data_IF_866281074173
#
_entry.id   IF_866281074173
#
_cell.length_a   1.000
_cell.length_b   1.000
_cell.length_c   1.000
_cell.angle_alpha   90.00
_cell.angle_beta   90.00
_cell.angle_gamma   90.00
#
_symmetry.space_group_name_H-M   'P 1'
#
loop_
_entity.id
_entity.type
_entity.pdbx_description
1 polymer ?
#
# COMPACT_ATOMS: atom_id res chain seq x y z
N UNK A 1 28.60 -22.09 30.68
CA UNK A 1 28.19 -20.84 29.66
C UNK A 1 26.43 -20.98 29.47
N UNK A 2 25.62 -20.22 30.02
CA UNK A 2 24.12 -20.45 29.43
C UNK A 2 24.39 -19.78 27.86
N UNK A 3 24.09 -20.89 27.00
CA UNK A 3 23.71 -20.12 25.40
C UNK A 3 22.82 -18.99 25.63
N UNK A 4 23.55 -17.97 24.99
CA UNK A 4 22.38 -16.66 24.65
C UNK A 4 21.50 -17.18 24.12
N UNK A 5 20.36 -17.94 24.38
CA UNK A 5 18.80 -18.29 23.27
C UNK A 5 18.29 -17.06 23.26
N UNK A 6 17.69 -16.96 21.86
CA UNK A 6 16.60 -16.00 21.49
C UNK A 6 15.44 -16.38 22.16
N UNK A 7 14.83 -15.95 22.92
CA UNK A 7 13.41 -16.34 23.32
C UNK A 7 12.10 -15.36 23.32
N UNK A 8 12.72 -14.20 22.42
CA UNK A 8 11.64 -12.91 21.88
C UNK A 8 11.86 -12.88 20.45
N UNK A 9 10.38 -12.84 19.74
CA UNK A 9 10.31 -11.97 18.50
C UNK A 9 9.65 -10.65 18.26
N UNK A 10 10.19 -9.35 18.47
CA UNK A 10 9.47 -8.07 18.03
C UNK A 10 9.21 -8.04 16.96
N UNK A 11 7.91 -7.53 16.49
CA UNK A 11 7.48 -7.17 15.54
C UNK A 11 6.81 -6.34 15.31
N UNK A 12 7.67 -5.02 14.51
CA UNK A 12 7.45 -3.35 14.53
C UNK A 12 6.61 -2.88 13.26
N UNK A 13 6.02 -2.04 13.48
CA UNK A 13 5.43 -0.96 12.01
C UNK A 13 5.21 -0.01 12.58
N UNK A 14 4.98 0.91 11.47
CA UNK A 14 5.49 2.76 11.32
C UNK A 14 5.01 3.49 12.86
N UNK A 15 4.04 2.84 13.53
CA UNK A 15 3.74 3.75 15.16
C UNK A 15 4.78 3.52 16.10
N UNK A 16 5.67 2.54 15.38
CA UNK A 16 7.37 2.66 16.11
C UNK A 16 8.23 4.05 15.83
N UNK A 17 8.23 3.93 14.66
CA UNK A 17 8.96 5.30 13.99
C UNK A 17 8.32 6.79 14.52
N UNK A 18 6.71 6.94 14.45
CA UNK A 18 5.90 7.86 14.93
C UNK A 18 6.52 7.86 16.53
N UNK A 19 6.67 7.41 17.44
CA UNK A 19 7.02 7.01 18.67
C UNK A 19 8.21 7.38 19.41
N UNK A 20 9.19 7.63 17.81
CA UNK A 20 10.41 7.92 18.25
C UNK A 20 10.58 9.56 17.28
N UNK A 21 9.30 10.09 17.19
CA UNK A 21 9.15 11.36 16.43
C UNK A 21 9.80 11.38 15.09
N UNK A 22 9.49 10.42 14.64
CA UNK A 22 10.36 10.27 13.20
C UNK A 22 8.68 10.61 12.36
N UNK A 23 8.71 11.90 11.59
CA UNK A 23 7.56 12.06 10.45
C UNK A 23 7.80 11.44 9.11
N UNK A 24 7.29 10.36 9.41
CA UNK A 24 7.26 8.97 8.91
C UNK A 24 5.31 8.89 8.06
N UNK A 25 4.73 9.43 8.73
CA UNK A 25 3.24 9.41 7.97
C UNK A 25 3.11 9.94 6.65
N UNK A 26 2.40 9.33 6.08
CA UNK A 26 1.97 9.67 4.73
C UNK A 26 1.62 11.26 4.62
N UNK A 27 1.19 11.87 5.09
CA UNK A 27 0.90 13.30 4.93
C UNK A 27 2.25 14.16 5.26
N UNK A 28 3.32 13.35 5.98
CA UNK A 28 4.59 14.01 6.69
C UNK A 28 5.45 14.08 5.25
N UNK A 29 4.93 13.15 4.38
CA UNK A 29 5.80 12.89 2.99
C UNK A 29 5.61 14.10 2.06
N UNK A 30 4.12 14.22 1.86
CA UNK A 30 3.43 15.57 0.92
C UNK A 30 4.29 16.28 1.48
N UNK A 31 3.55 17.11 2.66
CA UNK A 31 4.06 17.88 3.63
C UNK A 31 5.55 18.48 2.91
N UNK A 32 6.50 17.58 3.00
CA UNK A 32 7.88 18.04 2.53
C UNK A 32 8.03 18.09 0.95
N UNK A 33 6.96 18.07 0.11
CA UNK A 33 7.48 18.28 -1.18
C UNK A 33 6.54 19.68 -1.71
N UNK A 34 6.68 21.19 -1.45
CA UNK A 34 5.66 21.95 -1.89
C UNK A 34 5.38 22.06 -3.29
N UNK A 35 6.53 22.00 -4.00
CA UNK A 35 5.91 22.43 -5.27
C UNK A 35 4.92 20.75 -5.82
N UNK A 36 5.20 19.72 -5.46
CA UNK A 36 4.50 18.81 -5.85
C UNK A 36 3.41 19.28 -5.80
N UNK A 37 2.81 19.40 -4.32
CA UNK A 37 1.55 19.73 -3.52
C UNK A 37 0.40 20.46 -4.04
N UNK A 38 1.62 21.76 -4.62
CA UNK A 38 1.37 22.96 -5.16
C UNK A 38 0.31 22.50 -7.15
N UNK A 39 1.07 21.73 -7.17
CA UNK A 39 0.51 20.88 -8.66
C UNK A 39 -0.55 20.00 -8.36
N UNK A 40 -0.09 19.10 -7.60
CA UNK A 40 -1.05 18.51 -7.28
C UNK A 40 -2.76 19.34 -6.65
N UNK A 41 -2.48 20.02 -5.56
CA UNK A 41 -3.59 20.60 -5.39
C UNK A 41 -4.36 21.74 -6.41
N UNK A 42 -3.71 22.18 -7.16
CA UNK A 42 -4.60 22.94 -8.45
C UNK A 42 -5.13 21.49 -9.29
N UNK A 43 -4.49 20.68 -9.24
CA UNK A 43 -5.05 19.68 -10.19
C UNK A 43 -6.33 19.02 -9.60
N UNK A 44 -6.58 18.84 -8.56
CA UNK A 44 -8.03 18.16 -7.55
C UNK A 44 -8.69 19.18 -7.48
N UNK A 45 -8.43 20.83 -7.23
CA UNK A 45 -9.10 21.99 -7.32
C UNK A 45 -10.02 21.94 -8.44
N UNK A 46 -9.00 22.13 -9.73
CA UNK A 46 -9.40 22.44 -11.56
C UNK A 46 -10.57 20.95 -11.68
N UNK A 47 -10.11 19.26 -10.98
CA UNK A 47 -11.29 18.48 -11.41
C UNK A 47 -12.21 18.88 -10.57
N UNK A 48 -12.47 18.93 -9.15
CA UNK A 48 -13.13 19.42 -8.14
C UNK A 48 -14.24 21.05 -8.35
N UNK A 49 -13.89 21.28 -9.51
CA UNK A 49 -14.66 22.44 -10.29
C UNK A 49 -16.24 22.20 -10.32
N UNK A 50 -17.14 22.73 -10.16
CA UNK A 50 -18.63 22.47 -10.36
C UNK A 50 -19.08 22.61 -12.24
N UNK A 51 -17.99 23.13 -13.19
CA UNK A 51 -17.96 23.80 -14.47
C UNK A 51 -16.88 22.69 -15.07
N UNK A 52 -16.68 21.29 -14.26
CA UNK A 52 -16.15 20.46 -14.70
C UNK A 52 -17.00 19.23 -14.93
N UNK A 53 -17.74 18.92 -15.46
CA UNK A 53 -18.77 17.86 -15.81
C UNK A 53 -17.72 16.66 -16.69
N UNK A 54 -18.20 15.80 -16.30
CA UNK A 54 -18.44 14.06 -16.59
C UNK A 54 -18.13 14.27 -18.44
N UNK A 55 -18.92 15.09 -19.04
CA UNK A 55 -18.67 15.35 -20.32
C UNK A 55 -17.42 15.90 -20.93
N UNK A 56 -16.73 16.88 -20.68
CA UNK A 56 -16.10 17.86 -20.53
C UNK A 56 -14.85 16.59 -20.33
N UNK A 57 -14.37 15.70 -19.44
CA UNK A 57 -13.67 14.96 -18.89
C UNK A 57 -13.81 13.91 -20.34
N UNK A 58 -15.13 13.86 -20.00
CA UNK A 58 -14.90 12.43 -21.52
C UNK A 58 -14.54 12.36 -22.75
N UNK A 59 -14.95 13.89 -23.16
CA UNK A 59 -14.61 14.63 -24.36
C UNK A 59 -12.98 15.14 -24.15
N UNK A 60 -12.01 15.32 -23.65
CA UNK A 60 -10.31 15.76 -23.47
C UNK A 60 -9.66 13.91 -23.48
N UNK A 61 -10.69 13.22 -22.42
CA UNK A 61 -9.96 11.79 -22.70
C UNK A 61 -10.19 11.26 -24.15
N UNK A 62 -11.34 11.48 -24.52
CA UNK A 62 -11.40 10.82 -26.24
C UNK A 62 -10.79 11.65 -27.35
N UNK A 63 -10.35 12.25 -27.04
CA UNK A 63 -9.48 13.64 -28.11
C UNK A 63 -8.36 12.66 -28.45
N UNK A 64 -7.69 11.96 -27.80
CA UNK A 64 -6.67 11.30 -28.47
C UNK A 64 -7.07 9.90 -29.81
N UNK A 65 -8.28 9.91 -29.49
CA UNK A 65 -9.10 9.19 -30.39
C UNK A 65 -10.18 9.72 -31.70
N UNK A 66 -9.57 11.12 -31.71
CA UNK A 66 -9.53 12.22 -32.84
C UNK A 66 -10.82 12.69 -32.48
N UNK A 67 -11.85 12.82 -30.88
CA UNK A 67 -12.98 13.47 -30.92
C UNK A 67 -12.86 14.78 -30.51
N UNK A 68 -13.80 15.79 -31.14
CA UNK A 68 -14.24 17.28 -30.52
C UNK A 68 -14.09 17.44 -29.34
N UNK A 69 -12.80 18.04 -28.65
CA UNK A 69 -12.99 19.21 -27.33
C UNK A 69 -13.91 19.73 -27.20
N UNK A 70 -14.74 20.09 -26.25
CA UNK A 70 -15.36 21.14 -25.51
C UNK A 70 -14.87 22.08 -25.56
N UNK A 71 -15.65 23.34 -25.87
CA UNK A 71 -15.00 24.92 -25.78
C UNK A 71 -14.15 24.85 -24.20
N UNK A 72 -14.60 24.43 -23.23
CA UNK A 72 -14.30 24.76 -21.99
C UNK A 72 -13.22 23.63 -21.56
N UNK A 73 -12.62 23.34 -22.27
CA UNK A 73 -11.68 22.01 -22.10
C UNK A 73 -10.78 22.00 -20.96
N UNK A 74 -10.54 21.13 -20.07
CA UNK A 74 -9.59 21.05 -19.28
C UNK A 74 -8.11 20.75 -19.13
N UNK A 75 -8.08 20.59 -20.60
CA UNK A 75 -6.23 20.26 -21.24
C UNK A 75 -5.88 21.92 -21.44
N UNK A 76 -6.64 23.08 -21.59
CA UNK A 76 -6.06 24.59 -21.69
C UNK A 76 -6.01 24.86 -20.16
N UNK A 77 -6.30 24.31 -19.42
CA UNK A 77 -6.02 24.92 -17.80
C UNK A 77 -4.81 24.41 -17.06
N UNK A 78 -4.59 22.59 -17.30
CA UNK A 78 -3.82 21.70 -17.07
C UNK A 78 -2.46 20.97 -17.95
N UNK A 79 -2.33 22.17 -18.59
CA UNK A 79 -1.11 21.58 -18.86
C UNK A 79 0.24 21.78 -18.52
N UNK A 80 0.12 20.16 -17.32
CA UNK A 80 1.24 19.74 -16.73
C UNK A 80 2.13 18.43 -17.09
N UNK A 81 2.99 18.58 -17.38
CA UNK A 81 4.09 16.88 -17.35
C UNK A 81 4.39 16.64 -16.58
N UNK A 82 4.26 15.81 -15.90
CA UNK A 82 4.09 14.75 -14.42
C UNK A 82 6.30 14.09 -14.68
N UNK A 83 6.28 13.81 -15.98
CA UNK A 83 7.81 13.97 -15.67
C UNK A 83 8.83 14.86 -15.72
N UNK A 84 8.15 15.89 -15.93
CA UNK A 84 9.10 17.02 -15.91
C UNK A 84 9.20 17.21 -13.93
N UNK A 85 8.24 17.37 -13.95
CA UNK A 85 8.11 17.33 -12.22
C UNK A 85 8.37 16.15 -10.89
N UNK A 86 8.71 15.13 -11.92
CA UNK A 86 8.82 14.13 -10.77
C UNK A 86 8.17 13.64 -10.16
N UNK A 87 6.71 13.59 -10.47
CA UNK A 87 5.53 13.12 -10.29
C UNK A 87 4.87 11.89 -11.16
N UNK A 88 4.72 10.97 -10.04
CA UNK A 88 4.32 9.50 -10.86
C UNK A 88 2.95 9.50 -10.80
N UNK A 89 2.32 8.85 -11.38
CA UNK A 89 1.22 8.53 -11.09
C UNK A 89 0.41 8.07 -10.07
N UNK A 90 0.86 7.41 -8.68
CA UNK A 90 0.38 7.70 -7.51
C UNK A 90 0.57 8.46 -6.51
N UNK A 91 1.63 9.11 -7.16
CA UNK A 91 1.48 10.63 -6.06
C UNK A 91 0.45 11.35 -6.41
N UNK A 92 -0.46 11.13 -7.47
CA UNK A 92 -1.60 11.64 -7.87
C UNK A 92 -2.97 10.97 -7.53
N UNK A 93 -2.41 9.87 -7.53
CA UNK A 93 -3.64 9.07 -7.33
C UNK A 93 -3.95 8.92 -5.69
N UNK A 94 -2.90 8.58 -4.87
CA UNK A 94 -2.94 8.76 -3.36
C UNK A 94 -3.61 9.89 -3.26
N UNK A 95 -2.59 10.68 -3.36
CA UNK A 95 -3.16 12.73 -3.08
C UNK A 95 -4.74 12.92 -3.57
N UNK A 96 -5.23 12.76 -4.60
CA UNK A 96 -6.59 13.04 -5.06
C UNK A 96 -7.10 12.45 -3.75
N UNK A 97 -6.62 11.11 -3.61
CA UNK A 97 -7.90 10.14 -2.26
C UNK A 97 -7.09 10.77 -0.50
N UNK A 98 -5.92 11.62 -0.30
CA UNK A 98 -5.55 12.08 0.89
C UNK A 98 -6.82 12.42 1.89
N UNK A 99 -8.11 12.69 1.57
CA UNK A 99 -8.64 12.89 2.92
C UNK A 99 -9.33 11.48 3.36
N UNK A 100 -9.01 10.05 2.56
CA UNK A 100 -9.29 8.77 3.17
C UNK A 100 -7.91 8.49 3.63
N UNK A 101 -6.81 8.91 3.53
CA UNK A 101 -5.28 7.95 3.78
C UNK A 101 -5.09 8.57 5.16
N UNK A 102 -5.05 8.10 6.64
CA UNK A 102 -4.67 8.27 7.45
C UNK A 102 -2.83 7.98 7.44
N UNK A 103 -3.15 6.18 7.42
CA UNK A 103 -2.17 5.84 7.54
C UNK A 103 -1.40 4.88 6.37
N UNK A 104 -0.20 4.25 6.55
CA UNK A 104 0.04 3.71 5.33
C UNK A 104 -1.12 2.47 4.94
N UNK A 105 -1.38 1.76 5.45
CA UNK A 105 -2.89 0.75 5.40
C UNK A 105 -3.70 1.19 4.38
N UNK A 106 -3.97 2.19 4.76
CA UNK A 106 -5.06 3.15 3.96
C UNK A 106 -4.54 3.40 2.38
N UNK A 107 -2.98 3.44 2.24
CA UNK A 107 -2.20 3.52 0.98
C UNK A 107 -2.16 2.36 0.42
N UNK A 108 -1.62 1.29 0.77
CA UNK A 108 -1.70 -0.05 0.46
C UNK A 108 -3.38 -0.36 0.18
N UNK A 109 -4.27 0.14 0.91
CA UNK A 109 -5.87 -0.50 0.48
C UNK A 109 -6.36 0.24 -0.81
N UNK A 110 -5.61 1.39 -1.12
CA UNK A 110 -5.94 2.10 -2.50
C UNK A 110 -4.82 1.67 -3.33
N UNK A 111 -4.01 1.31 -2.77
CA UNK A 111 -3.17 0.99 -4.11
C UNK A 111 -3.91 -0.82 -4.44
N UNK A 112 -4.44 -1.99 -3.71
CA UNK A 112 -5.15 -2.68 -3.99
C UNK A 112 -6.01 -2.27 -4.53
N UNK A 113 -7.11 -1.77 -4.22
CA UNK A 113 -8.58 -1.33 -5.13
C UNK A 113 -8.50 -0.89 -6.44
N UNK A 114 -7.08 0.07 -6.66
CA UNK A 114 -6.99 0.25 -8.05
C UNK A 114 -6.12 -0.91 -8.91
N UNK A 115 -5.20 -1.70 -8.44
CA UNK A 115 -5.15 -2.80 -8.86
C UNK A 115 -5.71 -4.09 -8.95
N UNK A 116 -6.82 -4.34 -8.15
CA UNK A 116 -8.09 -5.43 -8.26
C UNK A 116 -9.37 -5.27 -8.49
N UNK A 117 -9.76 -4.02 -8.53
CA UNK A 117 -10.80 -3.56 -9.20
C UNK A 117 -10.78 -4.41 -10.97
N UNK A 118 -9.89 -4.37 -11.54
CA UNK A 118 -9.86 -5.29 -12.63
C UNK A 118 -9.91 -6.78 -12.67
N UNK A 119 -10.28 -7.57 -11.42
CA UNK A 119 -9.81 -8.89 -11.21
C UNK A 119 -10.82 -9.39 -10.85
N UNK A 120 -12.32 -8.76 -10.56
CA UNK A 120 -13.40 -8.94 -10.04
C UNK A 120 -14.38 -8.34 -10.87
N UNK A 121 -15.61 -9.59 -12.16
CA UNK A 121 -16.68 -8.83 -12.65
C UNK A 121 -17.95 -8.36 -11.73
N UNK A 122 -17.43 -7.32 -10.37
CA UNK A 122 -18.22 -7.11 -9.64
C UNK A 122 -18.38 -5.44 -9.04
N UNK A 123 -17.35 -4.73 -9.65
CA UNK A 123 -17.19 -3.79 -9.77
C UNK A 123 -17.30 -2.72 -10.91
N UNK A 124 -18.32 -2.54 -11.81
CA UNK A 124 -19.05 -1.75 -12.80
C UNK A 124 -18.59 0.02 -12.67
N UNK A 125 -17.88 0.44 -11.79
CA UNK A 125 -18.04 1.57 -11.38
C UNK A 125 -16.19 2.21 -11.88
N UNK A 126 -15.24 1.22 -11.51
CA UNK A 126 -13.99 1.83 -12.26
C UNK A 126 -13.48 1.29 -12.76
N UNK A 127 -13.40 1.31 -14.40
CA UNK A 127 -12.59 0.51 -15.00
C UNK A 127 -11.68 0.83 -16.04
N UNK A 128 -10.36 1.03 -15.60
CA UNK A 128 -9.53 1.92 -16.66
C UNK A 128 -8.83 1.52 -17.88
N UNK A 129 -8.51 -0.19 -17.27
CA UNK A 129 -8.31 -1.32 -18.55
C UNK A 129 -9.16 -1.20 -19.84
N UNK A 130 -10.26 -1.52 -19.31
CA UNK A 130 -11.54 -1.56 -20.56
C UNK A 130 -11.62 -0.26 -21.12
N UNK A 131 -11.62 1.16 -20.41
CA UNK A 131 -11.75 2.55 -20.72
C UNK A 131 -10.84 2.05 -22.06
N UNK A 132 -9.28 1.70 -21.73
CA UNK A 132 -8.44 2.16 -22.64
C UNK A 132 -8.66 1.25 -23.93
N UNK A 133 -8.96 0.43 -23.68
CA UNK A 133 -9.51 -0.72 -24.83
C UNK A 133 -10.20 -0.25 -25.54
N UNK A 134 -11.59 0.31 -25.07
CA UNK A 134 -12.34 1.02 -26.25
C UNK A 134 -11.85 2.84 -26.49
N UNK A 135 -10.85 2.79 -25.86
CA UNK A 135 -10.30 4.53 -26.63
C UNK A 135 -9.66 3.88 -28.08
N UNK A 136 -8.42 2.60 -27.65
CA UNK A 136 -7.69 2.45 -28.94
C UNK A 136 -8.63 1.70 -29.69
N UNK A 137 -9.80 1.20 -29.54
CA UNK A 137 -10.79 0.87 -30.83
C UNK A 137 -11.53 1.88 -31.19
N UNK A 138 -11.60 3.12 -30.68
CA UNK A 138 -12.15 4.65 -31.37
C UNK A 138 -11.03 5.31 -32.63
N UNK A 139 -9.79 5.01 -31.99
CA UNK A 139 -8.46 5.31 -32.39
C UNK A 139 -8.28 4.85 -33.69
N UNK A 140 -8.74 3.76 -33.70
CA UNK A 140 -8.37 2.08 -35.14
C UNK A 140 -9.75 2.80 -35.68
N UNK A 141 -11.32 2.74 -35.16
CA UNK A 141 -12.37 2.52 -36.10
C UNK A 141 -12.32 4.13 -36.93
N UNK A 142 -12.46 5.04 -36.02
CA UNK A 142 -12.69 6.63 -36.56
C UNK A 142 -12.01 7.19 -37.86
N UNK A 143 -10.72 6.66 -38.29
CA UNK A 143 -10.02 6.75 -39.58
C UNK A 143 -10.72 5.45 -40.70
N UNK A 144 -11.36 5.22 -40.57
CA UNK A 144 -12.31 4.18 -41.32
C UNK A 144 -13.63 3.89 -41.63
N UNK A 145 -13.91 5.28 -40.70
CA UNK A 145 -15.59 5.44 -40.85
C UNK A 145 -16.21 5.49 -42.19
N UNK A 146 -15.44 6.15 -43.63
CA UNK A 146 -15.61 6.36 -44.43
C UNK A 146 -15.33 4.83 -45.69
N UNK A 147 -14.96 4.16 -44.96
CA UNK A 147 -14.45 3.12 -45.80
C UNK A 147 -15.77 2.01 -46.25
N UNK A 148 -16.38 1.49 -45.20
CA UNK A 148 -17.29 0.72 -45.16
C UNK A 148 -18.43 0.83 -43.59
N UNK A 149 -19.62 0.43 -43.90
CA UNK A 149 -20.80 0.58 -43.00
C UNK A 149 -20.19 -0.19 -41.78
N UNK A 150 -19.79 -1.37 -42.02
CA UNK A 150 -19.90 -2.03 -40.06
C UNK A 150 -18.81 -1.47 -39.80
N UNK A 151 -18.06 -0.21 -40.13
CA UNK A 151 -16.78 0.43 -39.02
C UNK A 151 -17.87 1.27 -38.77
N UNK A 152 -19.02 1.99 -39.34
CA UNK A 152 -20.08 3.00 -38.65
C UNK A 152 -21.37 2.38 -37.95
N UNK A 153 -21.56 1.17 -37.98
CA UNK A 153 -22.24 0.31 -37.07
C UNK A 153 -21.92 0.14 -36.11
N UNK A 154 -20.22 -0.36 -35.72
CA UNK A 154 -19.33 -0.93 -34.69
C UNK A 154 -18.92 0.47 -33.79
N UNK A 155 -18.98 1.54 -34.34
CA UNK A 155 -18.32 3.23 -33.64
C UNK A 155 -19.51 3.79 -32.76
N UNK A 156 -20.95 3.62 -33.51
CA UNK A 156 -22.45 4.03 -32.82
C UNK A 156 -22.07 3.14 -31.55
N UNK A 157 -21.84 1.68 -31.35
CA UNK A 157 -22.44 0.99 -30.64
C UNK A 157 -21.40 0.81 -29.66
N UNK A 158 -19.61 1.21 -29.51
CA UNK A 158 -18.64 1.16 -28.85
C UNK A 158 -19.40 2.34 -27.97
N UNK A 159 -19.60 3.77 -29.26
CA UNK A 159 -19.84 4.99 -28.10
C UNK A 159 -21.22 4.99 -27.30
N UNK A 160 -22.16 4.41 -27.68
CA UNK A 160 -23.17 3.75 -26.59
C UNK A 160 -22.99 3.07 -25.64
N UNK A 161 -21.83 2.15 -26.00
CA UNK A 161 -21.52 1.40 -24.69
C UNK A 161 -20.11 2.43 -23.75
N UNK A 162 -19.31 3.29 -24.05
CA UNK A 162 -18.43 3.71 -23.34
C UNK A 162 -18.96 4.60 -22.15
N UNK A 163 -19.22 3.67 -21.24
CA UNK A 163 -19.57 4.28 -19.56
C UNK A 163 -18.60 4.19 -18.90
N UNK A 164 -18.31 5.40 -18.33
CA UNK A 164 -16.81 5.30 -17.63
C UNK A 164 -17.26 6.34 -16.14
N UNK A 165 -16.95 5.85 -15.04
CA UNK A 165 -17.39 7.25 -13.82
C UNK A 165 -16.21 8.24 -13.70
N UNK A 166 -16.58 9.20 -13.09
CA UNK A 166 -15.68 10.23 -12.75
C UNK A 166 -14.25 10.22 -12.34
N UNK A 167 -13.98 9.39 -11.40
CA UNK A 167 -12.47 9.02 -11.32
C UNK A 167 -12.00 8.44 -12.43
N UNK A 168 -12.76 7.12 -13.07
CA UNK A 168 -12.00 6.51 -14.19
C UNK A 168 -11.49 7.86 -15.47
N UNK A 169 -12.67 8.49 -15.63
CA UNK A 169 -12.33 9.53 -16.33
C UNK A 169 -10.81 10.69 -16.13
N UNK A 170 -11.02 10.80 -14.87
CA UNK A 170 -9.85 11.65 -13.92
C UNK A 170 -8.52 10.80 -14.09
N UNK A 171 -8.18 9.64 -13.85
CA UNK A 171 -7.48 8.56 -13.88
C UNK A 171 -6.93 8.48 -15.03
N UNK A 172 -7.72 8.37 -16.56
CA UNK A 172 -7.68 8.88 -17.93
C UNK A 172 -6.96 9.73 -18.19
N UNK A 173 -7.68 10.85 -17.78
CA UNK A 173 -7.30 11.72 -18.41
C UNK A 173 -5.47 12.26 -17.46
N UNK A 174 -4.70 12.22 -16.22
CA UNK A 174 -3.58 12.57 -16.35
C UNK A 174 -2.83 11.32 -17.02
N UNK A 175 -3.50 9.72 -17.03
CA UNK A 175 -2.26 8.85 -17.96
C UNK A 175 -2.10 9.33 -19.03
N UNK A 176 -2.93 9.90 -19.97
CA UNK A 176 -3.45 10.16 -21.25
C UNK A 176 -2.30 11.43 -21.63
N UNK A 177 -3.15 12.25 -20.82
CA UNK A 177 -2.46 14.12 -21.26
C UNK A 177 -1.25 14.41 -20.18
N UNK A 178 -1.50 13.90 -19.02
CA UNK A 178 -0.21 14.29 -18.14
C UNK A 178 0.58 13.61 -17.43
N UNK A 179 0.68 12.12 -18.19
CA UNK A 179 1.83 11.21 -18.26
C UNK A 179 2.21 10.64 -19.40
N UNK A 180 1.74 10.93 -20.19
CA UNK A 180 2.00 10.88 -21.60
C UNK A 180 1.90 9.16 -21.91
N UNK A 181 1.04 8.55 -21.60
CA UNK A 181 1.16 6.85 -21.67
C UNK A 181 1.10 6.62 -23.27
N UNK A 182 1.30 5.69 -23.52
CA UNK A 182 1.57 5.38 -24.98
C UNK A 182 0.53 4.93 -25.46
N UNK A 183 -0.77 5.09 -25.82
CA UNK A 183 -2.05 4.53 -26.19
C UNK A 183 -1.87 3.57 -27.63
N UNK A 184 -0.85 3.58 -28.45
CA UNK A 184 -0.87 2.96 -29.48
C UNK A 184 0.02 1.33 -28.75
N UNK A 185 0.77 1.34 -28.15
CA UNK A 185 1.17 0.09 -27.42
C UNK A 185 0.18 -0.28 -26.21
N UNK A 186 -0.33 -0.02 -26.30
CA UNK A 186 -2.13 -0.71 -25.10
C UNK A 186 -2.20 -2.06 -25.16
N UNK A 187 -1.92 -2.41 -23.83
CA UNK A 187 -2.68 -3.59 -23.80
C UNK A 187 -2.36 -4.10 -22.42
N UNK A 188 -3.44 -5.24 -21.48
CA UNK A 188 -3.08 -5.20 -19.89
C UNK A 188 -1.54 -5.20 -19.69
N UNK A 189 -0.86 -6.38 -20.20
CA UNK A 189 0.50 -6.33 -19.83
C UNK A 189 1.19 -5.04 -19.78
N UNK A 190 0.65 -3.96 -20.52
CA UNK A 190 2.07 -2.70 -20.99
C UNK A 190 1.12 -1.58 -19.93
N UNK A 191 -0.01 -1.54 -19.51
CA UNK A 191 -0.75 -0.72 -18.50
C UNK A 191 0.08 -1.12 -17.59
N UNK A 192 0.27 -2.36 -16.80
CA UNK A 192 0.91 -3.05 -15.96
C UNK A 192 2.02 -2.45 -15.42
N UNK A 193 2.55 -3.01 -16.60
CA UNK A 193 4.03 -2.06 -17.27
C UNK A 193 4.43 -1.17 -16.18
N UNK A 194 3.60 -0.25 -17.07
CA UNK A 194 3.61 1.46 -16.69
C UNK A 194 3.26 1.80 -15.34
N UNK A 195 2.39 1.11 -14.64
CA UNK A 195 1.72 1.09 -13.51
C UNK A 195 2.61 1.12 -12.32
N UNK A 196 3.63 -0.41 -12.52
CA UNK A 196 4.56 -0.26 -11.65
C UNK A 196 5.98 0.58 -11.47
N UNK A 197 6.03 0.96 -13.02
CA UNK A 197 7.46 1.67 -13.04
C UNK A 197 7.30 3.17 -12.56
N UNK A 198 5.93 3.37 -12.69
CA UNK A 198 5.47 4.80 -11.87
C UNK A 198 5.08 4.18 -10.09
N UNK A 199 5.02 3.16 -9.73
CA UNK A 199 5.17 2.76 -8.64
C UNK A 199 6.36 3.06 -7.83
N UNK A 200 7.51 1.74 -8.43
CA UNK A 200 8.85 2.56 -8.40
C UNK A 200 9.22 3.80 -8.21
N UNK A 201 8.79 4.58 -9.37
CA UNK A 201 9.04 6.46 -9.01
C UNK A 201 8.65 6.77 -7.43
N UNK A 202 7.43 6.13 -7.15
CA UNK A 202 6.60 7.07 -6.06
C UNK A 202 7.80 6.63 -4.81
N UNK A 203 8.37 5.09 -4.80
CA UNK A 203 8.83 4.04 -3.83
C UNK A 203 9.96 5.12 -3.53
N UNK A 204 10.85 5.19 -4.85
CA UNK A 204 12.06 5.86 -4.81
C UNK A 204 12.31 7.77 -4.14
N UNK A 205 11.03 8.25 -4.94
CA UNK A 205 10.99 9.75 -4.35
C UNK A 205 10.25 9.75 -2.23
N UNK A 206 10.29 7.99 -2.27
CA UNK A 206 9.61 8.36 -0.46
C UNK A 206 10.68 7.34 -0.15
N UNK A 207 11.62 6.96 -0.62
CA UNK A 207 12.96 6.48 0.00
C UNK A 207 13.84 7.69 0.46
N UNK A 208 14.17 8.44 -0.28
CA UNK A 208 15.05 9.97 -0.54
C UNK A 208 14.38 10.56 0.47
N UNK A 209 12.98 11.07 0.42
CA UNK A 209 12.49 11.82 1.76
C UNK A 209 13.00 10.58 3.04
N UNK A 210 12.75 9.12 3.50
CA UNK A 210 12.88 8.76 4.43
C UNK A 210 14.24 8.79 4.78
N UNK A 211 15.24 8.78 3.93
CA UNK A 211 17.05 8.76 4.32
C UNK A 211 17.12 10.26 4.75
N UNK A 212 16.28 11.07 4.48
CA UNK A 212 16.81 13.07 5.11
C UNK A 212 16.40 12.76 6.76
N UNK A 213 15.13 11.50 7.15
CA UNK A 213 15.17 11.82 8.54
C UNK A 213 16.09 10.95 9.50
N UNK A 214 16.89 10.46 9.04
CA UNK A 214 17.34 9.22 10.30
C UNK A 214 18.63 9.75 10.92
N UNK A 215 18.59 10.90 11.72
CA UNK A 215 19.39 11.65 12.39
C UNK A 215 20.05 10.69 13.81
N UNK A 216 20.91 10.96 14.55
CA UNK A 216 21.09 9.54 15.56
C UNK A 216 19.86 10.41 16.47
N UNK A 217 18.89 11.43 16.83
CA UNK A 217 18.26 11.47 17.95
C UNK A 217 17.01 10.12 17.15
N UNK A 218 16.57 9.94 16.49
CA UNK A 218 16.11 8.95 16.00
C UNK A 218 16.81 7.72 16.10
N UNK A 219 17.81 7.39 16.25
CA UNK A 219 18.70 6.45 16.32
C UNK A 219 18.85 5.95 17.97
N UNK A 220 18.73 6.95 18.68
CA UNK A 220 18.66 7.01 20.50
C UNK A 220 17.50 6.26 20.79
N UNK A 221 16.26 6.54 20.32
CA UNK A 221 15.44 6.96 20.90
C UNK A 221 14.68 5.78 20.40
N UNK A 222 14.81 4.85 19.04
CA UNK A 222 14.28 3.29 18.43
C UNK A 222 15.13 2.68 19.80
N UNK A 223 16.70 2.77 19.81
CA UNK A 223 17.45 1.95 20.47
C UNK A 223 16.53 1.84 22.09
N UNK A 224 16.33 2.88 22.59
CA UNK A 224 15.64 2.98 23.80
C UNK A 224 14.20 2.18 23.94
N UNK A 225 13.41 2.86 22.96
CA UNK A 225 12.15 1.75 22.92
C UNK A 225 12.22 0.51 22.19
N UNK A 226 12.99 -0.18 21.64
CA UNK A 226 13.56 -1.60 21.73
C UNK A 226 13.89 -2.00 22.41
N UNK A 227 14.94 -1.74 23.71
CA UNK A 227 15.39 -2.26 24.91
C UNK A 227 13.87 -2.51 25.97
N UNK A 228 12.87 -1.34 25.65
CA UNK A 228 11.81 -0.97 26.44
C UNK A 228 10.78 -2.47 26.01
N UNK A 229 10.78 -3.05 24.87
CA UNK A 229 9.92 -3.58 23.90
C UNK A 229 10.55 -5.08 24.71
N UNK A 230 12.10 -5.67 24.62
CA UNK A 230 12.50 -6.55 24.53
C UNK A 230 13.00 -7.05 25.89
N UNK A 231 12.43 -6.02 26.77
CA UNK A 231 12.74 -5.87 28.28
C UNK A 231 14.19 -5.93 28.39
N UNK A 232 15.11 -5.68 28.24
CA UNK A 232 16.40 -5.97 27.95
C UNK A 232 16.99 -7.60 27.33
N UNK A 233 16.11 -8.29 27.09
CA UNK A 233 16.30 -9.74 26.79
C UNK A 233 16.65 -9.73 25.18
N UNK A 234 17.27 -10.94 24.94
CA UNK A 234 17.90 -11.10 23.48
C UNK A 234 16.74 -11.38 22.39
N UNK A 235 16.50 -10.97 21.23
CA UNK A 235 15.31 -10.97 20.58
C UNK A 235 15.66 -10.94 18.92
N UNK A 236 15.06 -11.08 18.46
CA UNK A 236 15.23 -10.74 16.69
C UNK A 236 13.80 -10.26 16.58
N UNK A 237 14.12 -9.33 15.53
CA UNK A 237 13.35 -7.94 15.18
C UNK A 237 12.62 -8.17 13.74
N UNK A 238 11.78 -8.15 13.44
CA UNK A 238 10.77 -8.20 12.09
C UNK A 238 10.25 -7.15 11.85
N UNK A 239 10.66 -6.01 11.38
CA UNK A 239 10.65 -4.87 11.27
C UNK A 239 9.19 -4.63 9.76
N UNK A 240 8.33 -4.19 9.80
CA UNK A 240 7.11 -3.37 8.75
C UNK A 240 7.56 -2.02 8.63
N UNK A 241 8.55 -1.53 9.24
CA UNK A 241 8.47 0.08 8.47
C UNK A 241 9.57 0.01 7.84
N UNK A 242 9.25 1.14 6.79
CA UNK A 242 10.27 1.80 5.79
C UNK A 242 11.32 2.08 5.89
N UNK A 243 11.47 2.16 7.33
CA UNK A 243 12.96 2.72 8.16
C UNK A 243 13.96 1.93 8.39
N UNK A 244 14.96 1.55 8.76
CA UNK A 244 15.89 0.72 9.30
C UNK A 244 16.09 1.11 10.74
N UNK A 245 15.39 0.90 12.06
CA UNK A 245 15.38 1.38 13.06
C UNK A 245 16.98 1.11 13.74
N UNK A 246 17.47 1.65 14.81
CA UNK A 246 19.10 0.54 14.93
C UNK A 246 19.00 0.31 15.39
N UNK A 247 19.93 -1.03 15.56
CA UNK A 247 19.88 -2.16 16.41
C UNK A 247 21.57 -2.40 16.47
N UNK A 248 22.27 -0.97 17.64
CA UNK A 248 23.79 -0.89 17.65
C UNK A 248 23.90 -1.77 19.32
N UNK A 249 22.79 -2.37 20.12
CA UNK A 249 22.67 -3.27 20.63
C UNK A 249 23.02 -4.78 20.48
N UNK A 250 23.92 -5.56 20.76
CA UNK A 250 24.32 -6.92 21.26
C UNK A 250 22.74 -7.64 21.45
N UNK A 251 22.05 -7.22 22.11
CA UNK A 251 20.66 -7.89 22.37
C UNK A 251 19.98 -8.58 20.97
N UNK A 252 19.76 -7.41 19.51
CA UNK A 252 19.56 -8.00 18.43
C UNK A 252 20.01 -8.72 17.77
N UNK A 253 19.48 -10.06 17.71
CA UNK A 253 20.06 -11.34 16.75
C UNK A 253 19.96 -11.19 15.53
N UNK A 254 19.03 -10.97 15.08
CA UNK A 254 18.55 -11.23 13.97
C UNK A 254 17.46 -9.89 13.62
N UNK A 255 17.83 -8.96 12.39
CA UNK A 255 16.78 -8.56 11.80
C UNK A 255 16.24 -8.73 10.64
N UNK A 256 15.23 -8.48 10.52
CA UNK A 256 14.17 -8.42 8.51
C UNK A 256 13.55 -7.29 8.84
N UNK A 257 13.96 -6.46 7.46
CA UNK A 257 12.29 -5.95 6.91
C UNK A 257 11.82 -6.07 5.98
N UNK A 258 10.14 -6.46 6.41
CA UNK A 258 9.20 -6.41 5.20
C UNK A 258 9.04 -6.20 3.99
N UNK A 259 8.94 -4.45 4.51
CA UNK A 259 8.83 -3.53 3.32
C UNK A 259 10.42 -2.89 3.13
N UNK A 260 11.29 -3.93 3.07
CA UNK A 260 12.13 -3.60 1.93
C UNK A 260 13.12 -2.95 3.11
N UNK A 261 14.43 -2.55 2.40
CA UNK A 261 15.36 -1.49 2.84
C UNK A 261 15.96 -0.08 2.48
N UNK A 262 16.01 0.99 3.12
CA UNK A 262 16.08 2.09 2.30
C UNK A 262 17.43 2.16 1.19
N UNK A 263 18.55 0.75 1.16
CA UNK A 263 18.99 0.88 0.00
C UNK A 263 18.34 0.21 -1.30
N UNK A 264 17.22 -0.57 -1.09
CA UNK A 264 16.77 -1.30 -1.82
C UNK A 264 15.57 -0.79 -2.39
N UNK A 265 15.06 0.44 -2.17
CA UNK A 265 13.71 1.75 -1.62
C UNK A 265 12.19 0.54 -1.05
N UNK A 266 11.42 1.19 -0.74
CA UNK A 266 10.82 0.55 0.53
C UNK A 266 9.66 0.22 -0.48
N UNK A 267 9.00 -0.92 0.06
CA UNK A 267 7.97 -2.06 -0.61
C UNK A 267 7.05 -1.45 -0.38
N UNK A 268 5.72 -0.66 -1.14
CA UNK A 268 4.40 -0.32 -0.92
C UNK A 268 3.86 -1.37 -1.67
N UNK A 269 3.07 -2.07 -1.17
CA UNK A 269 2.75 -3.92 -1.90
C UNK A 269 1.66 -4.11 -1.43
N UNK A 270 1.10 -5.23 -1.93
CA UNK A 270 -0.47 -5.66 -1.35
C UNK A 270 -0.06 -7.60 -0.97
N UNK A 271 -0.51 -7.95 -0.46
CA UNK A 271 -1.15 -9.32 -0.04
C UNK A 271 -1.29 -9.97 -1.05
N UNK A 272 -0.36 -11.20 -1.56
CA UNK A 272 -0.32 -11.89 -2.94
C UNK A 272 -1.83 -13.19 -2.29
N UNK A 273 -2.06 -13.16 -1.00
CA UNK A 273 -3.78 -13.93 -0.80
C UNK A 273 -4.62 -13.55 -1.85
N UNK A 274 -4.83 -14.86 -2.47
CA UNK A 274 -6.07 -14.58 -3.52
C UNK A 274 -5.18 -14.26 -5.11
N UNK A 275 -4.14 -14.01 -4.93
CA UNK A 275 -4.18 -13.37 -6.56
C UNK A 275 -2.99 -14.73 -7.43
N UNK A 276 -3.51 -14.72 -8.54
CA UNK A 276 -2.89 -15.53 -9.27
C UNK A 276 -1.15 -15.42 -9.72
N UNK A 277 -0.17 -16.21 -9.68
CA UNK A 277 1.01 -15.81 -9.89
C UNK A 277 1.28 -15.72 -11.20
N UNK A 278 0.13 -16.34 -12.23
CA UNK A 278 0.17 -15.56 -13.56
C UNK A 278 -0.55 -13.89 -13.93
N UNK A 279 -0.96 -13.60 -12.89
CA UNK A 279 -1.98 -12.28 -13.20
C UNK A 279 -0.62 -11.36 -13.42
N UNK A 280 -1.26 -10.27 -14.29
CA UNK A 280 0.31 -8.92 -13.71
C UNK A 280 0.15 -8.03 -12.64
N UNK A 281 -0.73 -8.46 -11.78
CA UNK A 281 -1.09 -7.77 -10.64
C UNK A 281 0.17 -8.49 -9.30
N UNK A 282 0.19 -9.77 -9.62
CA UNK A 282 1.17 -10.89 -8.88
C UNK A 282 2.65 -9.86 -8.25
N UNK A 283 3.09 -9.08 -9.28
CA UNK A 283 4.00 -8.50 -9.42
C UNK A 283 4.76 -7.11 -7.99
N UNK A 284 2.89 -6.54 -7.83
CA UNK A 284 3.07 -5.50 -7.01
C UNK A 284 2.91 -6.57 -5.52
N UNK A 285 2.54 -7.74 -5.16
CA UNK A 285 2.75 -7.95 -4.07
C UNK A 285 3.86 -7.85 -3.38
N UNK A 286 3.89 -7.91 -2.00
CA UNK A 286 5.39 -7.70 -0.81
C UNK A 286 5.62 -9.16 -1.41
N UNK A 287 5.10 -9.91 -1.22
CA UNK A 287 5.64 -11.82 -1.82
C UNK A 287 7.24 -11.64 -2.73
N UNK A 288 6.26 -11.08 -4.43
CA UNK A 288 7.18 -10.93 -5.33
C UNK A 288 8.10 -10.31 -5.05
N UNK A 289 7.75 -9.16 -4.81
CA UNK A 289 9.10 -8.10 -3.96
C UNK A 289 9.87 -8.63 -3.51
N UNK A 290 9.73 -9.11 -2.32
CA UNK A 290 11.13 -9.61 -1.48
C UNK A 290 11.52 -10.63 -1.72
N UNK A 291 10.92 -11.85 -3.33
CA UNK A 291 11.64 -12.62 -3.35
C UNK A 291 12.35 -12.22 -4.74
N UNK A 292 12.36 -11.13 -5.44
CA UNK A 292 13.44 -10.94 -5.87
C UNK A 292 14.51 -9.75 -5.23
N UNK A 293 14.34 -9.57 -3.64
CA UNK A 293 15.70 -9.03 -3.03
C UNK A 293 16.69 -10.06 -2.59
N UNK A 294 15.98 -11.32 -2.69
CA UNK A 294 16.37 -12.50 -1.94
C UNK A 294 17.64 -13.07 -2.85
N UNK A 295 18.60 -12.75 -2.62
CA UNK A 295 19.96 -13.18 -3.17
C UNK A 295 20.75 -14.35 -2.64
N UNK A 296 20.21 -14.68 -1.40
CA UNK A 296 21.24 -15.75 -0.35
C UNK A 296 20.52 -16.15 0.86
N UNK A 297 20.97 -17.32 1.27
CA UNK A 297 20.02 -18.27 2.60
C UNK A 297 20.19 -16.89 4.32
N UNK A 298 18.93 -16.34 4.25
CA UNK A 298 19.43 -15.77 5.40
C UNK A 298 19.18 -16.47 6.63
N UNK A 299 19.28 -16.28 7.40
CA UNK A 299 19.42 -16.49 9.17
C UNK A 299 18.27 -16.49 9.38
N UNK A 300 17.76 -17.74 10.61
CA UNK A 300 17.00 -18.19 11.06
C UNK A 300 16.05 -17.44 11.60
N UNK A 301 15.29 -16.06 12.00
CA UNK A 301 14.50 -15.25 12.17
C UNK A 301 13.02 -15.88 13.04
N UNK A 302 12.99 -17.04 12.81
CA UNK A 302 12.00 -17.75 13.59
C UNK A 302 12.42 -18.87 14.49
N UNK A 303 13.57 -19.30 14.99
CA UNK A 303 13.92 -20.54 15.97
C UNK A 303 12.97 -20.61 16.98
N UNK A 304 12.67 -21.92 17.28
CA UNK A 304 11.81 -23.10 18.30
C UNK A 304 12.16 -22.06 19.57
N UNK A 305 12.83 -21.40 19.46
CA UNK A 305 13.15 -20.87 20.83
C UNK A 305 12.10 -19.99 21.46
N UNK A 306 11.74 -19.35 20.24
CA UNK A 306 10.91 -18.26 20.76
C UNK A 306 9.80 -18.08 21.81
N UNK A 307 9.37 -17.58 22.78
CA UNK A 307 8.46 -18.16 23.53
C UNK A 307 7.67 -16.59 23.98
N UNK A 308 7.78 -15.55 23.27
CA UNK A 308 7.09 -14.10 23.11
C UNK A 308 7.09 -13.82 22.40
N UNK A 309 5.95 -13.62 21.70
CA UNK A 309 6.03 -12.45 19.79
C UNK A 309 5.43 -10.85 20.60
N UNK A 310 6.24 -9.88 20.71
CA UNK A 310 5.97 -8.73 21.00
C UNK A 310 5.77 -7.91 19.90
N UNK A 311 4.27 -7.30 19.83
CA UNK A 311 3.68 -6.21 18.93
C UNK A 311 4.06 -5.11 19.39
N UNK A 312 4.51 -3.76 18.43
CA UNK A 312 4.33 -2.45 18.65
C UNK A 312 4.05 -1.68 17.18
N UNK A 313 3.51 -0.77 17.31
CA UNK A 313 3.44 0.51 16.24
C UNK A 313 2.70 -0.43 15.24
N UNK A 314 2.27 -1.50 14.83
CA UNK A 314 1.76 -2.10 13.40
C UNK A 314 0.32 -1.64 13.25
N UNK A 315 -0.16 -1.44 12.16
CA UNK A 315 -2.08 -1.22 12.15
C UNK A 315 -2.92 -2.73 11.73
N UNK A 316 -1.57 -3.58 11.74
CA UNK A 316 -2.39 -4.84 11.49
C UNK A 316 -3.35 -5.28 10.17
N UNK A 317 -2.93 -4.11 8.83
CA UNK A 317 -3.53 -3.91 7.95
C UNK A 317 -3.34 -5.80 7.13
N UNK A 318 -4.85 -6.00 6.14
CA UNK A 318 -4.35 -6.64 5.16
C UNK A 318 -3.62 -6.88 4.35
N UNK A 319 -2.95 -6.09 3.77
CA UNK A 319 -1.51 -6.31 3.01
C UNK A 319 -0.58 -6.61 4.01
N UNK A 320 -0.42 -7.07 4.75
CA UNK A 320 0.77 -7.59 5.27
C UNK A 320 -0.13 -9.03 6.51
N UNK A 321 -1.22 -9.52 6.55
CA UNK A 321 -1.91 -10.53 6.54
C UNK A 321 -0.99 -11.95 6.87
N UNK A 322 -0.38 -12.18 5.58
CA UNK A 322 0.17 -13.81 5.39
C UNK A 322 1.06 -13.58 5.65
N UNK A 323 2.07 -12.62 6.63
CA UNK A 323 3.12 -13.11 7.36
C UNK A 323 2.82 -13.41 8.41
N UNK A 324 1.61 -12.60 9.39
CA UNK A 324 0.70 -12.85 10.37
C UNK A 324 0.93 -13.79 10.46
N UNK A 325 -0.20 -14.70 9.60
CA UNK A 325 -0.69 -16.05 9.44
C UNK A 325 0.89 -17.05 9.51
N UNK A 326 1.99 -16.52 8.78
CA UNK A 326 2.68 -17.30 8.73
C UNK A 326 4.02 -17.51 10.01
N UNK A 327 4.00 -16.42 10.24
CA UNK A 327 4.39 -16.83 12.04
C UNK A 327 3.52 -17.47 13.04
N UNK A 328 2.16 -16.55 12.65
CA UNK A 328 1.46 -18.12 13.94
C UNK A 328 1.56 -19.02 13.31
N UNK A 329 1.36 -20.17 12.21
CA UNK A 329 1.20 -20.88 11.73
C UNK A 329 2.38 -22.10 12.20
N UNK A 330 3.65 -20.91 11.85
CA UNK A 330 5.06 -21.92 12.43
C UNK A 330 4.96 -22.11 13.60
N UNK A 331 4.48 -20.77 14.62
CA UNK A 331 4.95 -21.70 16.29
C UNK A 331 3.76 -22.59 16.88
N UNK A 332 2.29 -22.47 15.55
CA UNK A 332 1.12 -23.38 16.32
C UNK A 332 1.10 -22.84 17.33
N UNK A 333 0.42 -21.49 17.65
CA UNK A 333 0.10 -20.64 18.54
C UNK A 333 -1.44 -20.71 19.18
N UNK A 334 -2.07 -21.72 18.62
CA UNK A 334 -3.48 -22.17 19.00
C UNK A 334 -2.68 -23.38 20.23
N UNK A 335 -1.65 -24.30 19.77
CA UNK A 335 -1.52 -25.46 21.07
C UNK A 335 -0.07 -25.31 21.19
N UNK A 336 0.33 -24.79 21.06
CA UNK A 336 1.87 -24.44 21.87
C UNK A 336 1.95 -23.11 22.70
N UNK A 337 2.82 -23.00 23.97
CA UNK A 337 2.91 -22.19 24.74
C UNK A 337 3.91 -21.32 24.36
N UNK A 338 2.97 -20.20 23.39
CA UNK A 338 3.41 -19.04 23.15
C UNK A 338 2.53 -18.12 23.26
N UNK A 339 3.14 -16.96 23.85
CA UNK A 339 2.43 -15.37 24.13
C UNK A 339 3.07 -14.56 23.62
N UNK A 340 1.71 -13.83 22.99
CA UNK A 340 1.22 -12.62 22.06
C UNK A 340 1.07 -11.52 23.31
N UNK A 341 1.95 -10.81 22.74
CA UNK A 341 2.01 -8.69 23.50
C UNK A 341 1.97 -8.02 22.98
N UNK A 342 0.81 -7.51 22.69
CA UNK A 342 0.50 -6.21 22.08
C UNK A 342 0.48 -4.93 22.43
N UNK A 343 1.22 -3.91 22.48
CA UNK A 343 1.80 -2.88 23.18
C UNK A 343 1.51 -1.47 21.91
N UNK A 344 0.47 -1.11 23.23
CA UNK A 344 0.43 0.42 22.16
C UNK A 344 0.83 1.53 23.21
N UNK A 345 0.77 3.21 22.78
CA UNK A 345 1.23 4.16 22.96
C UNK A 345 0.02 5.29 23.19
N UNK A 346 -0.06 6.04 24.34
CA UNK A 346 -1.11 7.28 24.30
C UNK A 346 -0.29 8.51 23.86
N UNK A 347 -0.88 8.74 22.78
CA UNK A 347 -0.47 10.04 21.81
C UNK A 347 -1.09 11.20 22.07
N UNK A 348 -2.65 10.77 22.44
CA UNK A 348 -3.17 12.05 22.56
C UNK A 348 -4.34 11.71 23.95
N UNK A 349 -3.94 11.88 25.24
CA UNK A 349 -4.06 11.76 26.76
C UNK A 349 -6.16 12.46 26.40
N UNK A 350 -6.53 12.96 25.24
CA UNK A 350 -7.93 13.21 25.59
C UNK A 350 -8.49 11.86 24.75
N UNK A 351 -7.83 10.86 24.14
CA UNK A 351 -8.44 9.96 23.04
C UNK A 351 -8.08 8.86 23.84
N UNK A 352 -7.24 8.85 25.17
CA UNK A 352 -6.85 7.23 25.52
C UNK A 352 -8.12 6.24 25.37
N UNK A 353 -9.16 6.33 25.71
CA UNK A 353 -10.14 5.29 25.13
C UNK A 353 -10.74 4.68 23.67
N UNK A 354 -10.39 6.12 23.08
CA UNK A 354 -10.47 5.87 21.70
C UNK A 354 -9.19 4.89 20.90
N UNK A 355 -7.78 5.12 21.36
CA UNK A 355 -6.61 4.45 20.90
C UNK A 355 -7.26 2.83 21.57
N UNK A 356 -7.30 3.00 22.77
CA UNK A 356 -6.94 1.58 23.51
C UNK A 356 -8.22 0.61 22.95
N UNK A 357 -9.52 1.11 22.56
CA UNK A 357 -10.65 0.40 21.69
C UNK A 357 -9.92 0.29 20.44
N UNK A 358 -9.02 1.26 19.31
CA UNK A 358 -8.86 0.95 18.14
C UNK A 358 -7.85 -0.46 17.94
N UNK A 359 -6.88 0.01 18.67
CA UNK A 359 -6.10 -1.35 19.36
C UNK A 359 -6.80 -2.83 19.32
N UNK A 360 -7.49 -2.69 20.50
CA UNK A 360 -8.15 -3.41 20.80
C UNK A 360 -8.89 -4.44 19.39
N UNK A 361 -10.05 -3.41 18.78
CA UNK A 361 -10.30 -3.92 17.02
C UNK A 361 -9.69 -4.50 16.26
N UNK A 362 -8.28 -3.60 16.12
CA UNK A 362 -7.26 -4.31 15.45
C UNK A 362 -6.96 -5.79 16.09
N UNK A 363 -6.66 -5.85 16.63
CA UNK A 363 -5.98 -7.27 17.35
C UNK A 363 -7.37 -8.39 17.16
N UNK A 364 -8.45 -7.79 17.85
CA UNK A 364 -9.46 -8.57 17.83
C UNK A 364 -9.81 -9.63 16.03
N UNK A 365 -9.61 -8.18 15.18
CA UNK A 365 -9.57 -8.70 14.23
C UNK A 365 -8.55 -9.58 13.40
N UNK A 366 -7.68 -9.17 13.74
CA UNK A 366 -6.27 -9.82 13.66
C UNK A 366 -6.54 -11.76 13.76
N UNK A 367 -6.91 -11.89 15.09
CA UNK A 367 -7.31 -13.11 15.78
C UNK A 367 -7.97 -13.72 15.30
N UNK A 368 -9.23 -12.84 15.06
CA UNK A 368 -10.85 -13.69 14.45
C UNK A 368 -10.45 -13.93 13.01
N UNK A 369 -9.58 -13.46 11.89
CA UNK A 369 -9.40 -13.85 10.61
C UNK A 369 -8.32 -14.71 10.56
N UNK A 370 -7.10 -14.62 11.59
CA UNK A 370 -6.25 -15.64 11.78
C UNK A 370 -7.42 -17.29 12.31
N UNK A 371 -8.27 -17.38 13.35
CA UNK A 371 -9.27 -17.92 13.45
C UNK A 371 -10.10 -18.75 12.15
N UNK A 372 -10.16 -18.39 11.05
CA UNK A 372 -11.22 -18.80 10.15
C UNK A 372 -9.96 -19.84 9.54
N UNK A 373 -8.51 -19.56 9.63
CA UNK A 373 -7.94 -20.76 8.78
C UNK A 373 -7.86 -22.15 9.15
N UNK A 374 -9.07 -22.36 10.65
CA UNK A 374 -8.82 -23.13 11.10
C UNK A 374 -10.45 -24.04 10.70
N UNK A 375 -10.41 -25.36 10.56
CA UNK A 375 -11.66 -26.08 9.66
C UNK A 375 -12.51 -26.50 10.82
N UNK A 376 -12.57 -25.88 12.03
CA UNK A 376 -13.20 -26.49 13.04
C UNK A 376 -13.69 -24.92 14.06
N UNK A 377 -14.48 -25.41 15.15
CA UNK A 377 -14.96 -24.73 15.90
C UNK A 377 -13.59 -24.01 17.05
N UNK A 378 -12.52 -24.37 17.15
CA UNK A 378 -11.40 -24.59 17.55
C UNK A 378 -11.12 -22.72 17.05
N UNK A 379 -11.23 -22.82 15.90
CA UNK A 379 -11.25 -20.83 14.98
C UNK A 379 -11.63 -19.76 16.13
N UNK A 380 -12.74 -20.01 16.03
CA UNK A 380 -13.80 -19.14 16.43
C UNK A 380 -13.01 -19.01 18.05
N UNK A 381 -12.74 -19.95 18.51
CA UNK A 381 -12.22 -19.88 20.00
C UNK A 381 -11.19 -19.92 20.49
N UNK A 382 -10.37 -18.98 19.79
CA UNK A 382 -8.96 -18.86 19.44
C UNK A 382 -8.72 -18.17 20.68
N UNK A 383 -9.09 -17.22 20.60
CA UNK A 383 -8.83 -15.56 21.34
C UNK A 383 -9.40 -15.63 22.51
N UNK A 384 -10.60 -16.29 22.87
CA UNK A 384 -10.97 -16.89 24.06
C UNK A 384 -10.16 -18.10 25.12
N UNK A 385 -9.63 -18.59 24.24
CA UNK A 385 -8.63 -19.49 25.11
C UNK A 385 -7.37 -18.96 25.05
N UNK A 386 -6.59 -18.40 24.51
CA UNK A 386 -5.06 -17.56 24.47
C UNK A 386 -5.54 -16.49 25.86
N UNK A 387 -6.44 -16.44 25.99
CA UNK A 387 -7.24 -15.23 27.22
C UNK A 387 -7.05 -15.78 28.81
N UNK A 388 -7.99 -16.98 28.38
CA UNK A 388 -7.95 -18.30 29.33
C UNK A 388 -6.71 -18.39 29.91
N UNK A 389 -5.82 -18.91 29.20
CA UNK A 389 -4.60 -19.11 29.33
C UNK A 389 -3.39 -18.56 29.31
N UNK A 390 -3.70 -16.72 30.09
CA UNK A 390 -3.02 -15.29 30.08
C UNK A 390 -1.98 -15.41 28.96
N UNK A 391 -2.00 -15.83 27.79
CA UNK A 391 -1.10 -15.83 26.75
C UNK A 391 -1.56 -14.70 25.82
N UNK A 392 -2.59 -13.95 25.68
CA UNK A 392 -3.22 -12.91 24.93
C UNK A 392 -2.96 -11.68 25.87
N UNK A 393 -1.77 -10.74 25.32
CA UNK A 393 -1.92 -9.57 26.48
C UNK A 393 -1.76 -8.75 25.70
N UNK A 394 -2.71 -7.75 26.16
CA UNK A 394 -2.91 -5.83 25.48
C UNK A 394 -1.79 -4.65 26.59
N UNK A 395 -1.20 -4.25 26.07
CA UNK A 395 -0.64 -3.49 27.49
C UNK A 395 0.02 -1.85 26.60
N UNK A 396 -0.32 -0.89 28.13
CA UNK A 396 -0.22 0.05 27.61
C UNK A 396 1.39 0.39 27.68
N UNK A 397 2.42 1.02 26.91
CA UNK A 397 3.95 0.70 27.15
C UNK A 397 4.13 2.02 28.46
#
# INVERSE_FOLDING_TARGET
MAQNVVSRLLVIGNGFDLKCDLKSKFEDYYNNKDDMVKILEKMNADFNNQNTDTKILQGDVLYIAGFSRYAANLNDNININFNDNNISFWNFYFYFHKEKLNNWADVEFFLNKLLMINSHETHPELDIEKSLDMIVRFEYIRPRLSIEKSYVEEFEELKENFTADRETLVLLFVLLNNLKYDIEKHSERYLYDFLFDELNKFEKSFNDYLKTLQNEKYKEKSQQLLNKLSSNERYNLLSFNYTTPCTKDSSCNIKRNIHGKLEDHPIIGIDSKNISPDSPVFRFTKTYRIMTLASEKQDELLPQTVKTIVFYGHSFAPADYSYFQSIFDYYNIYDNDITLVFYYSIYDESKEQEIKRTQFNSVSKLMSEYGTTFHSEKGGNLMHKMLLEGRLILKKL
#
